data_IF_565044502183
#
_entry.id   IF_565044502183
#
_cell.length_a   1.000
_cell.length_b   1.000
_cell.length_c   1.000
_cell.angle_alpha   90.00
_cell.angle_beta   90.00
_cell.angle_gamma   90.00
#
_symmetry.space_group_name_H-M   'P 1'
#
loop_
_entity.id
_entity.type
_entity.pdbx_description
1 polymer ?
#
# COMPACT_ATOMS: atom_id res chain seq x y z
N UNK A 1 -14.57 8.11 -7.96
CA UNK A 1 -14.81 9.30 -6.74
C UNK A 1 -13.40 10.40 -7.08
N UNK A 2 -13.39 11.25 -7.99
CA UNK A 2 -12.08 12.50 -8.05
C UNK A 2 -12.13 13.03 -6.96
N UNK A 3 -13.22 13.66 -6.30
CA UNK A 3 -13.02 14.26 -5.48
C UNK A 3 -12.47 13.90 -3.85
N UNK A 4 -12.89 12.11 -3.46
CA UNK A 4 -12.70 11.80 -2.77
C UNK A 4 -10.92 11.32 -3.00
N UNK A 5 -10.27 10.99 -3.98
CA UNK A 5 -8.92 10.76 -4.12
C UNK A 5 -8.46 12.25 -4.58
N UNK A 6 -8.48 13.27 -4.86
CA UNK A 6 -8.09 14.52 -4.21
C UNK A 6 -7.81 15.18 -2.83
N UNK A 7 -8.97 14.96 -2.14
CA UNK A 7 -8.65 15.26 -0.88
C UNK A 7 -8.06 14.10 -0.02
N UNK A 8 -7.84 12.83 -0.25
CA UNK A 8 -6.94 11.91 0.30
C UNK A 8 -5.34 12.68 -0.13
N UNK A 9 -5.00 13.14 -1.21
CA UNK A 9 -4.10 13.37 -1.45
C UNK A 9 -3.68 14.71 -0.35
N UNK A 10 -4.53 15.65 -0.73
CA UNK A 10 -4.70 17.24 -0.29
C UNK A 10 -4.47 17.09 1.66
N UNK A 11 -5.33 15.61 2.00
CA UNK A 11 -5.15 15.53 3.28
C UNK A 11 -3.47 14.77 3.89
N UNK A 12 -2.85 14.66 2.97
CA UNK A 12 -1.24 14.83 3.42
C UNK A 12 -1.36 13.16 3.33
N UNK A 13 -2.49 11.93 3.01
CA UNK A 13 -2.09 10.96 2.26
C UNK A 13 -1.00 10.15 1.46
N UNK A 14 -0.56 9.24 1.26
CA UNK A 14 0.10 8.93 0.01
C UNK A 14 -0.27 7.98 -0.99
N UNK A 15 -0.21 8.20 -2.11
CA UNK A 15 -1.54 7.49 -3.08
C UNK A 15 -0.31 6.42 -3.49
N UNK A 16 -0.56 5.38 -4.08
CA UNK A 16 0.19 4.52 -4.65
C UNK A 16 -0.56 3.94 -6.22
N UNK A 17 0.18 3.39 -6.73
CA UNK A 17 -0.73 2.42 -8.35
C UNK A 17 -0.85 1.17 -7.42
N UNK A 18 -2.05 0.75 -7.91
CA UNK A 18 -2.89 -0.44 -7.76
C UNK A 18 -3.47 -1.50 -8.80
N UNK A 19 -3.20 -0.45 -10.06
CA UNK A 19 -3.52 -0.86 -11.24
C UNK A 19 -4.97 -0.10 -11.65
N UNK A 20 -5.28 -0.38 -12.45
CA UNK A 20 -6.60 0.20 -13.27
C UNK A 20 -7.71 -0.58 -13.17
N UNK A 21 -7.57 -1.72 -14.27
CA UNK A 21 -8.84 -2.51 -13.93
C UNK A 21 -8.86 -3.62 -12.68
N UNK A 22 -7.94 -3.66 -11.26
CA UNK A 22 -7.40 -4.65 -10.47
C UNK A 22 -7.85 -5.83 -10.95
N UNK A 23 -7.05 -6.40 -12.40
CA UNK A 23 -6.68 -7.67 -12.72
C UNK A 23 -5.44 -8.15 -12.49
N UNK A 24 -5.39 -9.90 -11.99
CA UNK A 24 -4.26 -9.98 -11.91
C UNK A 24 -3.32 -10.07 -13.04
N UNK A 25 -1.78 -8.88 -12.31
CA UNK A 25 -0.45 -8.67 -13.46
C UNK A 25 -0.04 -9.90 -13.34
N UNK A 26 -0.21 -10.40 -12.42
CA UNK A 26 0.82 -11.95 -13.06
C UNK A 26 0.93 -12.45 -14.09
N UNK A 27 -0.34 -12.39 -15.28
CA UNK A 27 -0.73 -12.88 -16.29
C UNK A 27 -0.82 -11.52 -17.70
N UNK A 28 -0.15 -10.84 -17.53
CA UNK A 28 -0.38 -9.69 -18.13
C UNK A 28 1.19 -9.46 -18.61
N UNK A 29 1.30 -9.07 -20.01
CA UNK A 29 2.57 -8.45 -20.77
C UNK A 29 3.02 -7.56 -19.81
N UNK A 30 4.31 -7.05 -20.17
CA UNK A 30 4.49 -5.48 -19.65
C UNK A 30 4.28 -4.69 -20.23
N UNK A 31 3.51 -4.85 -21.76
CA UNK A 31 3.01 -3.64 -22.13
C UNK A 31 1.16 -3.29 -21.92
N UNK A 32 0.76 -4.54 -21.18
CA UNK A 32 -0.43 -4.58 -20.49
C UNK A 32 -0.34 -4.01 -18.98
N UNK A 33 0.69 -4.23 -18.26
CA UNK A 33 0.97 -3.76 -17.41
C UNK A 33 1.28 -1.99 -16.92
N UNK A 34 2.20 -1.51 -18.25
CA UNK A 34 2.69 -0.43 -18.49
C UNK A 34 1.20 0.56 -18.86
N UNK A 35 -0.10 -0.12 -19.63
CA UNK A 35 -0.84 0.52 -19.94
C UNK A 35 -2.11 0.70 -18.16
N UNK A 36 -1.77 -0.35 -17.63
CA UNK A 36 -2.59 -0.12 -16.67
C UNK A 36 -1.94 0.78 -15.32
N UNK A 37 -1.09 1.41 -15.47
CA UNK A 37 -0.10 2.17 -14.58
C UNK A 37 -0.31 3.65 -15.27
N UNK A 38 -0.42 3.64 -16.80
CA UNK A 38 -0.97 4.81 -17.43
C UNK A 38 -2.05 5.29 -17.23
N UNK A 39 -3.19 4.13 -17.59
CA UNK A 39 -4.70 4.66 -17.21
C UNK A 39 -4.91 4.69 -15.79
N UNK A 40 -4.30 5.02 -14.84
CA UNK A 40 -4.28 4.66 -13.22
C UNK A 40 -3.62 6.37 -13.55
N UNK A 41 -2.51 6.82 -13.89
CA UNK A 41 -1.89 7.82 -13.99
C UNK A 41 -2.75 9.24 -14.16
N UNK A 42 -3.62 8.95 -15.41
CA UNK A 42 -5.05 10.00 -16.20
C UNK A 42 -5.71 10.35 -15.07
N UNK A 43 -5.77 9.89 -13.71
CA UNK A 43 -6.75 10.19 -12.54
C UNK A 43 -6.10 10.39 -11.43
N UNK A 44 -5.34 10.40 -11.58
CA UNK A 44 -4.47 11.07 -10.40
C UNK A 44 -4.42 12.61 -9.79
N UNK A 45 -4.89 13.21 -8.82
CA UNK A 45 -4.84 14.71 -8.31
C UNK A 45 -3.13 15.37 -9.06
N UNK A 46 -3.68 16.48 -9.35
CA UNK A 46 -2.51 17.29 -10.16
C UNK A 46 -1.38 17.54 -8.82
N UNK A 47 0.12 17.26 -9.62
CA UNK A 47 0.96 17.32 -8.59
C UNK A 47 1.44 15.69 -7.98
N UNK A 48 0.05 14.62 -8.31
CA UNK A 48 0.19 13.74 -7.52
C UNK A 48 1.05 12.56 -8.28
N UNK A 49 2.40 12.44 -7.39
CA UNK A 49 3.11 11.43 -8.78
C UNK A 49 4.28 10.20 -7.31
N UNK A 50 3.20 9.01 -7.88
CA UNK A 50 3.43 8.28 -7.03
C UNK A 50 4.63 7.54 -7.28
N UNK A 51 5.40 7.00 -5.97
CA UNK A 51 6.93 6.53 -6.06
C UNK A 51 6.45 4.93 -5.96
N UNK A 52 5.21 4.15 -5.68
CA UNK A 52 4.76 3.08 -4.93
C UNK A 52 4.33 2.06 -5.90
N UNK A 53 4.45 1.05 -6.28
CA UNK A 53 3.44 -0.33 -6.93
C UNK A 53 3.01 -1.20 -6.17
N UNK A 54 1.72 -1.05 -5.66
CA UNK A 54 1.12 -2.78 -5.20
C UNK A 54 0.44 -3.39 -5.97
N UNK A 55 0.99 -4.70 -6.99
CA UNK A 55 0.04 -5.10 -7.27
C UNK A 55 -1.01 -6.06 -7.04
N UNK A 56 -2.51 -5.75 -7.74
CA UNK A 56 -3.49 -6.73 -7.03
C UNK A 56 -3.17 -8.50 -6.83
N UNK A 57 -3.01 -8.50 -5.79
CA UNK A 57 -2.96 -9.84 -5.01
C UNK A 57 -1.81 -9.92 -4.75
N UNK A 58 -0.74 -8.99 -4.61
CA UNK A 58 0.74 -8.89 -3.77
C UNK A 58 1.60 -9.51 -4.91
N UNK A 59 0.74 -10.34 -5.90
CA UNK A 59 2.15 -10.83 -6.93
C UNK A 59 2.99 -10.01 -8.07
N UNK A 60 4.19 -10.89 -8.10
CA UNK A 60 5.10 -9.72 -8.62
C UNK A 60 5.55 -10.98 -9.49
N UNK A 61 5.67 -11.06 -11.14
CA UNK A 61 6.22 -11.36 -12.08
C UNK A 61 7.41 -10.90 -12.11
N UNK A 62 8.34 -11.56 -13.65
CA UNK A 62 9.14 -10.84 -13.86
C UNK A 62 8.68 -9.76 -14.73
N UNK A 63 7.59 -9.29 -15.14
CA UNK A 63 7.22 -8.40 -16.23
C UNK A 63 6.91 -7.07 -15.09
N UNK A 64 6.58 -7.39 -13.77
CA UNK A 64 5.85 -6.11 -12.89
C UNK A 64 6.92 -6.14 -12.39
N UNK A 65 7.98 -6.97 -12.24
CA UNK A 65 9.52 -5.73 -11.58
C UNK A 65 9.81 -5.00 -12.68
N UNK A 66 9.99 -5.62 -13.91
CA UNK A 66 10.56 -4.84 -15.09
C UNK A 66 9.89 -3.53 -15.47
N UNK A 67 8.82 -3.67 -15.61
CA UNK A 67 8.05 -2.47 -15.77
C UNK A 67 8.20 -1.31 -14.46
N UNK A 68 7.84 -1.78 -13.22
CA UNK A 68 8.40 -0.83 -12.30
C UNK A 68 9.58 -0.94 -12.50
N UNK A 69 10.48 -0.98 -12.41
CA UNK A 69 12.29 -0.43 -12.92
C UNK A 69 12.43 0.37 -14.00
N UNK A 70 11.43 0.47 -14.78
CA UNK A 70 11.93 1.21 -15.79
C UNK A 70 10.63 2.41 -15.54
N UNK A 71 9.80 2.34 -14.92
CA UNK A 71 8.75 3.34 -14.10
C UNK A 71 9.73 4.11 -13.27
N UNK A 72 10.70 3.61 -12.33
CA UNK A 72 10.97 4.54 -11.42
C UNK A 72 9.97 4.14 -10.13
N UNK A 73 9.59 3.09 -10.18
CA UNK A 73 8.63 2.88 -9.13
C UNK A 73 9.34 1.49 -8.22
N UNK A 74 8.86 1.48 -6.58
CA UNK A 74 9.33 0.31 -5.84
C UNK A 74 7.73 -0.26 -5.73
N UNK A 75 7.94 -1.72 -5.59
CA UNK A 75 7.25 -2.46 -5.32
C UNK A 75 6.84 -2.03 -4.16
N UNK A 76 5.43 -1.80 -3.13
CA UNK A 76 4.92 -2.18 -1.99
C UNK A 76 4.42 -3.40 -1.36
N UNK A 77 4.98 -4.09 -0.83
CA UNK A 77 3.50 -5.46 -0.49
C UNK A 77 3.47 -5.01 1.24
N UNK A 78 2.74 -5.86 2.10
CA UNK A 78 2.63 -5.52 3.45
C UNK A 78 3.94 -6.64 4.37
N UNK A 79 3.74 -6.62 5.23
CA UNK A 79 4.20 -7.33 6.90
C UNK A 79 3.22 -8.00 7.56
N UNK A 80 2.02 -6.85 7.70
CA UNK A 80 0.41 -7.95 8.75
C UNK A 80 -0.69 -7.54 7.74
N UNK A 81 -0.82 -8.96 7.27
CA UNK A 81 -2.15 -9.02 6.79
C UNK A 81 -2.96 -9.68 7.26
N UNK A 82 -4.29 -9.40 8.22
CA UNK A 82 -4.99 -9.59 8.82
C UNK A 82 -6.27 -10.79 7.95
N UNK A 83 -6.20 -10.19 6.81
CA UNK A 83 -7.08 -11.16 5.88
C UNK A 83 -8.91 -10.54 5.95
N UNK A 84 -8.77 -8.86 6.06
CA UNK A 84 -10.15 -8.49 6.83
C UNK A 84 -11.10 -8.68 5.37
N UNK A 85 -10.77 -8.60 4.10
CA UNK A 85 -11.65 -9.15 2.90
C UNK A 85 -12.11 -10.80 3.12
N UNK A 86 -11.65 -11.73 4.07
CA UNK A 86 -12.46 -12.78 4.26
C UNK A 86 -13.42 -12.55 5.50
N UNK A 87 -13.35 -12.03 6.01
CA UNK A 87 -13.97 -11.82 7.60
C UNK A 87 -15.09 -10.35 7.29
N UNK A 88 -16.42 -10.55 8.34
CA UNK A 88 -16.68 -9.65 8.57
C UNK A 88 -16.91 -9.13 10.12
N UNK A 89 -15.99 -9.86 11.04
CA UNK A 89 -15.56 -9.73 12.02
C UNK A 89 -14.44 -8.93 12.36
N UNK A 90 -15.47 -7.33 12.86
CA UNK A 90 -14.16 -6.57 13.55
C UNK A 90 -12.69 -6.91 14.53
N UNK A 91 -13.27 -7.61 15.36
CA UNK A 91 -12.72 -8.11 16.16
C UNK A 91 -11.51 -9.15 15.87
N UNK A 92 -11.94 -10.06 15.27
CA UNK A 92 -10.97 -11.10 14.22
C UNK A 92 -9.45 -10.09 13.63
N UNK A 93 -10.33 -9.08 12.86
CA UNK A 93 -9.44 -8.43 11.91
C UNK A 93 -8.39 -7.73 13.09
N UNK A 94 -8.92 -7.05 14.42
CA UNK A 94 -8.01 -6.42 14.85
C UNK A 94 -6.90 -7.31 15.77
N UNK A 95 -7.31 -7.96 15.90
CA UNK A 95 -6.71 -9.30 16.74
C UNK A 95 -5.40 -9.39 16.34
N UNK A 96 -5.41 -9.78 14.99
CA UNK A 96 -4.83 -10.20 13.93
C UNK A 96 -3.48 -9.53 13.72
N UNK A 97 -4.30 -7.69 13.42
CA UNK A 97 -3.24 -6.92 13.45
C UNK A 97 -2.44 -6.44 15.05
N UNK A 98 -2.90 -6.62 16.32
CA UNK A 98 -2.19 -5.93 16.89
C UNK A 98 -1.81 -7.03 17.67
N UNK A 99 -2.05 -8.32 17.48
CA UNK A 99 -0.77 -9.52 18.09
C UNK A 99 0.29 -9.70 17.19
N UNK A 100 0.89 -9.31 15.99
CA UNK A 100 2.08 -9.00 15.06
C UNK A 100 2.70 -7.87 15.00
N UNK A 101 2.15 -6.66 15.08
CA UNK A 101 2.81 -5.08 14.55
C UNK A 101 3.79 -4.78 15.04
N UNK A 102 4.73 -4.89 14.63
CA UNK A 102 6.16 -4.13 14.96
C UNK A 102 6.16 -3.12 14.46
N UNK A 103 7.29 -1.92 15.29
CA UNK A 103 7.61 -0.70 14.09
C UNK A 103 8.10 -0.84 12.95
N UNK A 104 7.78 -0.35 11.91
CA UNK A 104 8.74 -0.29 10.85
C UNK A 104 7.48 -1.36 10.00
N UNK A 105 6.25 -2.03 10.41
CA UNK A 105 5.46 -3.16 9.61
C UNK A 105 4.83 -1.59 8.78
N UNK A 106 4.47 -2.99 7.49
CA UNK A 106 3.56 -1.98 6.70
C UNK A 106 2.04 -3.25 6.58
N UNK A 107 0.85 -2.83 7.47
CA UNK A 107 -0.45 -3.49 7.93
C UNK A 107 -1.28 -3.00 6.47
N UNK A 108 -2.07 -4.29 5.54
CA UNK A 108 -2.48 -3.95 4.60
C UNK A 108 -3.91 -4.31 5.25
N UNK A 109 -4.96 -3.14 4.88
CA UNK A 109 -6.49 -3.24 4.92
C UNK A 109 -7.21 -2.68 3.59
N UNK A 110 -8.42 -2.91 4.32
CA UNK A 110 -9.15 -2.72 2.35
C UNK A 110 -10.41 -1.93 3.02
N UNK A 111 -11.00 -1.17 2.39
CA UNK A 111 -12.06 -0.05 2.80
C UNK A 111 -13.53 -0.62 2.09
N UNK A 112 -13.62 -2.22 1.62
CA UNK A 112 -14.55 -2.17 1.11
C UNK A 112 -15.75 -2.69 1.88
N UNK A 113 -15.68 -2.29 3.02
CA UNK A 113 -16.59 -3.39 3.79
C UNK A 113 -16.84 -2.55 5.55
N UNK A 114 -17.58 -2.24 5.95
CA UNK A 114 -17.65 -1.47 7.30
C UNK A 114 -16.72 -1.89 8.13
N UNK A 115 -16.83 -3.55 8.66
CA UNK A 115 -16.17 -4.25 9.17
C UNK A 115 -14.73 -3.94 9.43
N UNK A 116 -14.01 -3.88 8.16
CA UNK A 116 -12.98 -3.76 7.47
C UNK A 116 -12.84 -1.96 8.33
N UNK A 117 -13.44 -1.13 7.76
CA UNK A 117 -13.19 0.51 7.66
C UNK A 117 -13.17 0.55 9.66
N UNK A 118 -14.17 -0.02 10.21
CA UNK A 118 -14.33 0.19 11.96
C UNK A 118 -12.96 -0.62 12.80
N UNK A 119 -12.50 -1.43 11.67
CA UNK A 119 -11.82 -2.34 12.79
C UNK A 119 -10.08 -1.15 12.29
N UNK A 120 -9.75 -0.61 11.09
CA UNK A 120 -8.65 0.47 10.92
C UNK A 120 -8.99 1.43 11.54
N UNK A 121 -9.83 1.64 11.65
CA UNK A 121 -10.28 3.15 13.06
C UNK A 121 -9.87 2.51 14.05
N UNK A 122 -10.37 1.19 14.75
CA UNK A 122 -10.08 1.43 16.30
C UNK A 122 -8.78 0.61 16.37
N UNK A 123 -7.72 0.12 15.25
CA UNK A 123 -6.19 -0.16 15.49
C UNK A 123 -5.69 0.70 15.25
N UNK A 124 -5.97 1.96 14.64
CA UNK A 124 -5.32 3.86 14.76
C UNK A 124 -5.48 4.06 15.98
N UNK A 125 -6.48 4.18 16.81
CA UNK A 125 -6.43 4.53 18.00
C UNK A 125 -5.85 3.58 18.91
N UNK A 126 -5.29 2.37 19.27
CA UNK A 126 -4.92 1.64 19.85
C UNK A 126 -3.47 1.36 19.55
N UNK A 127 -2.98 1.76 18.40
CA UNK A 127 -1.68 1.78 18.07
C UNK A 127 -0.96 3.19 18.67
N UNK A 128 -1.58 4.14 18.27
CA UNK A 128 -1.94 5.97 18.77
C UNK A 128 -1.66 5.90 20.44
N UNK A 129 -2.22 4.97 21.20
CA UNK A 129 -2.26 4.73 23.04
C UNK A 129 -1.16 3.81 23.27
N UNK A 130 -0.44 3.26 22.25
CA UNK A 130 0.85 2.48 22.30
C UNK A 130 1.84 3.48 21.90
N UNK A 131 1.74 4.58 22.04
CA UNK A 131 2.75 5.82 21.42
C UNK A 131 3.65 5.32 19.55
N UNK A 132 2.77 4.44 18.80
CA UNK A 132 2.99 4.15 17.92
C UNK A 132 2.80 5.23 17.13
N UNK A 133 3.79 5.75 16.03
CA UNK A 133 3.09 6.78 14.99
C UNK A 133 2.88 6.58 13.32
N UNK A 134 1.72 6.65 13.09
CA UNK A 134 1.05 6.37 12.17
C UNK A 134 1.74 7.25 10.71
N UNK A 135 2.60 6.52 9.76
CA UNK A 135 3.02 7.32 8.77
C UNK A 135 3.14 6.87 7.40
N UNK A 136 2.67 7.85 6.14
CA UNK A 136 3.13 7.53 4.98
C UNK A 136 4.57 6.72 4.73
N UNK A 137 4.54 5.88 4.06
CA UNK A 137 5.49 4.83 3.21
C UNK A 137 6.79 5.62 3.33
N UNK A 138 6.57 6.80 2.22
CA UNK A 138 7.94 7.76 1.89
C UNK A 138 8.11 8.24 3.21
N UNK A 139 7.32 8.81 4.21
CA UNK A 139 7.79 9.52 5.69
C UNK A 139 8.67 8.37 6.76
N UNK A 140 8.30 6.65 6.33
CA UNK A 140 8.99 5.77 6.90
C UNK A 140 9.98 5.51 6.42
N UNK A 141 10.34 5.38 5.09
CA UNK A 141 11.31 5.12 4.40
C UNK A 141 12.72 6.36 4.43
N UNK A 142 11.88 7.54 4.94
CA UNK A 142 13.13 8.82 5.43
C UNK A 142 13.35 8.26 6.60
N UNK A 143 12.69 8.31 7.36
CA UNK A 143 12.92 7.93 8.82
C UNK A 143 14.18 6.75 8.92
N UNK A 144 14.09 5.94 8.44
CA UNK A 144 15.12 4.54 8.03
C UNK A 144 16.32 4.63 7.45
N UNK A 145 16.34 5.92 7.05
CA UNK A 145 17.32 5.94 5.87
C UNK A 145 17.20 4.62 5.00
N UNK A 146 16.16 4.44 4.14
CA UNK A 146 16.37 3.22 3.42
C UNK A 146 16.37 4.08 1.52
N UNK A 147 17.38 3.31 1.13
CA UNK A 147 17.56 4.15 -0.26
C UNK A 147 16.42 3.06 -1.20
N UNK A 148 15.24 3.28 -2.06
CA UNK A 148 14.27 2.75 -2.28
C UNK A 148 15.36 2.22 -3.78
N UNK A 149 15.27 1.11 -4.22
CA UNK A 149 15.10 0.55 -5.69
C UNK A 149 14.03 0.63 -6.20
N UNK A 150 14.07 0.84 -7.27
CA UNK A 150 12.80 0.81 -8.88
C UNK A 150 12.82 -0.74 -8.94
N UNK A 151 12.00 -1.61 -9.14
CA UNK A 151 11.29 -2.61 -9.15
C UNK A 151 11.57 -3.64 -8.15
N UNK A 152 12.06 -3.27 -6.82
CA UNK A 152 12.31 -3.95 -5.65
C UNK A 152 11.11 -4.03 -4.78
N UNK A 153 10.66 -5.21 -4.36
CA UNK A 153 9.99 -5.56 -3.20
C UNK A 153 10.26 -5.34 -2.05
N UNK A 154 9.18 -4.36 -1.44
CA UNK A 154 9.43 -4.14 -0.05
C UNK A 154 8.31 -4.49 0.85
N UNK A 155 8.48 -4.77 2.31
CA UNK A 155 7.05 -5.47 3.16
C UNK A 155 7.50 -5.02 3.93
N UNK A 156 8.38 -4.38 4.65
CA UNK A 156 8.52 -3.61 5.73
C UNK A 156 9.86 -2.59 6.02
N UNK A 157 9.85 -1.66 7.11
CA UNK A 157 11.09 -1.13 6.94
C UNK A 157 11.59 -0.97 8.34
N UNK A 158 12.58 -1.68 8.93
CA UNK A 158 13.27 -1.89 10.22
C UNK A 158 14.12 -1.09 10.30
N UNK A 159 14.67 -1.09 11.60
CA UNK A 159 16.09 -0.06 11.81
C UNK A 159 16.78 -1.20 12.10
N UNK A 160 17.77 -0.52 10.78
CA UNK A 160 19.21 -1.21 10.80
C UNK A 160 19.75 -0.89 12.04
N UNK A 161 20.06 -2.28 12.29
CA UNK A 161 20.65 -2.82 13.78
C UNK A 161 22.08 -1.83 13.80
#
# INVERSE_FOLDING_TARGET
YPDLTKRIWEEGHEIGYHGFTHKNMQQMSRREIAKELEDSQALLPEGCSPVFLRPPGGCCSDAVLQVAQVRNLAILSWSVDPRDWATRDTWAIEKKVLAGVKDGDVILLHDMTDSSVKAALDIVDVLLDKDYEIVTVSRLVRLRGVKLRPGQVYTRFQKKR
#
